data_IF_088451003002
#
_entry.id   IF_088451003002
#
_cell.length_a   1.000
_cell.length_b   1.000
_cell.length_c   1.000
_cell.angle_alpha   90.00
_cell.angle_beta   90.00
_cell.angle_gamma   90.00
#
_symmetry.space_group_name_H-M   'P 1'
#
loop_
_entity.id
_entity.type
_entity.pdbx_description
1 polymer ?
#
# COMPACT_ATOMS: atom_id res chain seq x y z
N UNK A 1 -25.15 -13.01 -10.46
CA UNK A 1 -24.23 -13.17 -11.92
C UNK A 1 -23.07 -12.30 -11.44
N UNK A 2 -21.87 -13.14 -11.77
CA UNK A 2 -20.41 -12.48 -11.96
C UNK A 2 -20.18 -12.21 -13.03
N UNK A 3 -19.86 -11.05 -13.92
CA UNK A 3 -19.28 -10.39 -14.85
C UNK A 3 -17.79 -10.90 -15.61
N UNK A 4 -17.03 -11.40 -15.96
CA UNK A 4 -15.62 -11.49 -15.84
C UNK A 4 -14.90 -10.52 -16.84
N UNK A 5 -14.17 -9.59 -16.64
CA UNK A 5 -13.85 -8.27 -16.87
C UNK A 5 -12.11 -8.75 -18.26
N UNK A 6 -12.16 -9.75 -18.87
CA UNK A 6 -10.47 -10.52 -19.33
C UNK A 6 -11.12 -10.05 -20.83
N UNK A 7 -10.10 -9.14 -21.48
CA UNK A 7 -10.18 -8.85 -22.98
C UNK A 7 -9.46 -9.46 -23.56
N UNK A 8 -10.02 -10.42 -24.79
CA UNK A 8 -8.88 -11.00 -25.65
C UNK A 8 -7.77 -11.05 -26.20
N UNK A 9 -6.51 -11.19 -26.01
CA UNK A 9 -5.18 -10.78 -26.67
C UNK A 9 -5.55 -11.72 -28.10
N UNK A 10 -4.96 -11.13 -29.16
CA UNK A 10 -4.55 -11.36 -30.54
C UNK A 10 -3.70 -12.50 -31.19
N UNK A 11 -2.90 -12.90 -30.05
CA UNK A 11 -2.03 -14.14 -30.19
C UNK A 11 -2.12 -15.13 -29.37
N UNK A 12 -2.78 -16.36 -30.42
CA UNK A 12 -2.83 -17.24 -29.59
C UNK A 12 -4.22 -17.37 -28.49
N UNK A 13 -5.17 -18.16 -29.21
CA UNK A 13 -6.48 -18.08 -28.58
C UNK A 13 -6.81 -18.92 -27.51
N UNK A 14 -7.66 -19.35 -26.67
CA UNK A 14 -7.71 -20.32 -24.94
C UNK A 14 -7.94 -21.23 -25.90
N UNK A 15 -7.62 -22.17 -26.12
CA UNK A 15 -8.87 -23.59 -26.52
C UNK A 15 -9.57 -23.43 -25.75
N UNK A 16 -10.63 -24.47 -26.15
CA UNK A 16 -11.89 -24.71 -25.51
C UNK A 16 -11.58 -25.78 -24.38
N UNK A 17 -11.56 -25.37 -23.28
CA UNK A 17 -11.49 -25.97 -21.62
C UNK A 17 -10.08 -26.13 -21.59
N UNK A 18 -9.34 -25.03 -22.13
CA UNK A 18 -7.59 -24.53 -22.22
C UNK A 18 -7.53 -24.17 -20.48
N UNK A 19 -6.78 -23.82 -19.64
CA UNK A 19 -6.98 -22.93 -18.34
C UNK A 19 -7.34 -23.87 -17.27
N UNK A 20 -7.04 -23.09 -16.20
CA UNK A 20 -7.74 -23.51 -14.44
C UNK A 20 -9.31 -23.11 -14.69
N UNK A 21 -10.20 -24.13 -14.21
CA UNK A 21 -11.58 -23.52 -14.09
C UNK A 21 -11.48 -22.39 -12.91
N UNK A 22 -12.23 -21.59 -14.05
CA UNK A 22 -11.91 -20.28 -13.10
C UNK A 22 -12.48 -20.51 -11.29
N UNK A 23 -12.09 -20.43 -10.69
CA UNK A 23 -13.10 -20.03 -9.51
C UNK A 23 -12.28 -21.22 -8.12
N UNK A 24 -12.31 -22.23 -8.68
CA UNK A 24 -12.40 -23.27 -8.00
C UNK A 24 -11.22 -23.58 -6.97
N UNK A 25 -10.56 -23.62 -7.43
CA UNK A 25 -9.18 -23.43 -6.23
C UNK A 25 -8.66 -22.15 -5.84
N UNK A 26 -9.61 -20.61 -5.98
CA UNK A 26 -9.32 -19.51 -5.56
C UNK A 26 -10.56 -19.22 -4.41
N UNK A 27 -11.54 -20.22 -4.91
CA UNK A 27 -12.24 -20.15 -3.67
C UNK A 27 -12.21 -20.99 -2.31
N UNK A 28 -11.72 -22.04 -2.66
CA UNK A 28 -11.24 -22.70 -1.66
C UNK A 28 -10.15 -22.28 -0.80
N UNK A 29 -9.15 -21.72 -1.21
CA UNK A 29 -8.17 -20.96 -0.80
C UNK A 29 -8.41 -19.84 -0.23
N UNK A 30 -9.63 -19.20 -0.29
CA UNK A 30 -9.95 -17.82 0.13
C UNK A 30 -11.12 -18.16 1.71
N UNK A 31 -11.39 -19.48 1.48
CA UNK A 31 -12.54 -20.46 2.38
C UNK A 31 -11.37 -20.46 3.86
N UNK A 32 -9.94 -20.89 3.27
CA UNK A 32 -8.97 -20.99 4.24
C UNK A 32 -8.54 -19.95 5.09
N UNK A 33 -8.53 -19.01 4.16
CA UNK A 33 -7.77 -17.91 4.51
C UNK A 33 -8.94 -16.99 5.78
N UNK A 34 -10.46 -16.92 5.30
CA UNK A 34 -10.88 -16.36 6.10
C UNK A 34 -11.37 -17.30 7.43
N UNK A 35 -11.38 -18.43 7.68
CA UNK A 35 -11.41 -19.45 8.54
C UNK A 35 -9.77 -19.44 9.64
N UNK A 36 -8.91 -19.31 8.60
CA UNK A 36 -7.47 -18.92 9.68
C UNK A 36 -7.96 -17.45 10.40
N UNK A 37 -8.79 -16.71 9.66
CA UNK A 37 -8.98 -14.92 9.83
C UNK A 37 -9.78 -15.20 11.18
N UNK A 38 -10.87 -15.64 11.27
CA UNK A 38 -11.85 -16.31 12.67
C UNK A 38 -11.06 -17.11 13.42
N UNK A 39 -10.13 -17.74 13.30
CA UNK A 39 -9.86 -19.16 14.05
C UNK A 39 -8.23 -17.79 14.93
N UNK A 40 -8.16 -16.95 14.74
CA UNK A 40 -7.03 -15.65 15.18
C UNK A 40 -5.75 -15.92 14.97
N UNK A 41 -5.34 -17.05 14.10
CA UNK A 41 -3.80 -17.65 13.74
C UNK A 41 -3.89 -17.28 12.41
N UNK A 42 -3.12 -16.04 11.91
CA UNK A 42 -3.26 -16.51 10.40
C UNK A 42 -1.81 -16.07 10.40
N UNK A 43 -1.24 -16.44 9.36
CA UNK A 43 0.31 -16.33 8.31
C UNK A 43 0.94 -14.81 9.24
N UNK A 44 0.18 -13.69 8.42
CA UNK A 44 0.32 -11.99 8.95
C UNK A 44 0.45 -12.07 10.48
N UNK A 45 -0.60 -12.36 11.45
CA UNK A 45 -0.23 -12.81 13.03
C UNK A 45 0.64 -12.86 13.23
N UNK A 46 1.21 -14.91 12.84
CA UNK A 46 2.57 -15.15 13.41
C UNK A 46 3.79 -14.65 13.16
N UNK A 47 3.81 -13.65 11.59
CA UNK A 47 5.17 -12.82 10.95
C UNK A 47 5.11 -11.73 12.16
N UNK A 48 4.09 -11.14 12.36
CA UNK A 48 4.44 -9.87 12.95
C UNK A 48 4.10 -9.99 14.74
N UNK A 49 3.65 -10.79 15.03
CA UNK A 49 3.96 -11.38 16.23
C UNK A 49 5.40 -11.91 17.16
N UNK A 50 6.21 -12.79 15.81
CA UNK A 50 7.54 -13.19 16.00
C UNK A 50 8.74 -11.71 15.74
N UNK A 51 8.30 -10.89 14.61
CA UNK A 51 9.29 -9.94 14.72
C UNK A 51 8.97 -9.04 16.09
N UNK A 52 7.64 -8.44 16.58
CA UNK A 52 7.79 -8.14 17.96
C UNK A 52 8.51 -8.57 19.01
N UNK A 53 8.62 -10.16 19.13
CA UNK A 53 9.16 -10.77 19.86
C UNK A 53 10.40 -10.51 19.96
N UNK A 54 11.46 -10.80 18.60
CA UNK A 54 12.42 -10.64 18.65
C UNK A 54 12.78 -9.23 18.76
N UNK A 55 12.41 -8.06 18.55
CA UNK A 55 12.74 -6.40 18.55
C UNK A 55 12.86 -6.66 20.29
N UNK A 56 11.61 -7.05 20.61
CA UNK A 56 11.66 -6.89 22.21
C UNK A 56 12.65 -7.45 22.75
N UNK A 57 13.07 -8.73 22.35
CA UNK A 57 14.32 -9.29 23.20
C UNK A 57 15.54 -8.51 22.78
N UNK A 58 15.74 -8.00 21.59
CA UNK A 58 17.55 -7.29 21.19
C UNK A 58 17.06 -5.93 22.08
N UNK A 59 16.00 -5.56 22.54
CA UNK A 59 15.49 -4.32 23.20
C UNK A 59 15.96 -4.61 24.87
N UNK A 60 15.51 -5.72 25.21
CA UNK A 60 15.71 -5.87 26.96
C UNK A 60 17.20 -6.05 26.45
N UNK A 61 18.19 -6.56 25.95
CA UNK A 61 19.72 -6.80 25.90
C UNK A 61 20.45 -5.70 25.84
N UNK A 62 20.10 -4.63 24.90
CA UNK A 62 20.09 -3.45 25.04
C UNK A 62 19.88 -2.46 26.28
N UNK A 63 18.67 -2.78 27.14
CA UNK A 63 18.66 -1.86 27.92
C UNK A 63 19.26 -2.59 29.52
N UNK A 64 19.67 -4.06 29.36
CA UNK A 64 20.49 -4.54 30.08
C UNK A 64 22.10 -3.70 30.31
N UNK A 65 22.47 -3.29 29.44
CA UNK A 65 23.75 -2.69 29.29
C UNK A 65 23.68 -1.64 30.11
N UNK A 66 24.90 -1.62 30.66
CA UNK A 66 24.82 -0.68 31.67
C UNK A 66 25.82 0.60 31.43
N UNK A 67 26.54 0.53 30.08
CA UNK A 67 27.31 1.93 29.63
C UNK A 67 26.77 1.83 28.05
N UNK A 68 27.34 2.95 27.69
CA UNK A 68 26.88 3.60 26.02
C UNK A 68 27.97 2.01 25.08
N UNK A 69 29.06 2.13 25.97
CA UNK A 69 30.26 1.47 25.06
C UNK A 69 29.62 -0.24 25.27
N UNK A 70 28.77 -0.89 25.90
CA UNK A 70 28.12 -2.22 25.93
C UNK A 70 26.85 -2.21 25.19
N UNK A 71 26.47 -0.90 25.20
CA UNK A 71 25.15 -1.00 24.53
C UNK A 71 25.45 -1.29 22.80
N UNK A 72 26.77 -0.62 22.53
CA UNK A 72 27.04 -0.59 21.36
C UNK A 72 27.65 -1.62 20.34
N UNK A 73 27.87 -2.27 21.35
CA UNK A 73 28.61 -3.99 21.18
C UNK A 73 27.51 -5.07 21.54
N UNK A 74 26.04 -4.80 21.64
CA UNK A 74 24.79 -5.54 21.68
C UNK A 74 24.84 -6.53 20.12
N UNK A 75 24.30 -7.49 20.03
CA UNK A 75 25.07 -8.25 18.69
C UNK A 75 23.61 -8.17 17.86
N UNK A 76 23.46 -7.41 16.54
CA UNK A 76 22.36 -7.14 15.51
C UNK A 76 21.87 -8.66 15.07
N UNK A 77 21.84 -9.41 15.45
CA UNK A 77 21.62 -10.76 15.24
C UNK A 77 19.89 -10.91 15.12
N UNK A 78 19.45 -11.02 16.42
CA UNK A 78 18.04 -10.92 16.39
C UNK A 78 17.11 -9.50 15.71
N UNK A 79 17.57 -8.19 15.46
CA UNK A 79 17.68 -7.26 14.39
C UNK A 79 17.20 -7.80 13.37
N UNK A 80 18.76 -8.46 12.63
CA UNK A 80 18.19 -8.85 11.55
C UNK A 80 16.89 -10.08 11.28
N UNK A 81 17.00 -10.98 12.27
CA UNK A 81 16.30 -12.33 12.22
C UNK A 81 14.67 -11.29 12.03
N UNK A 82 14.58 -10.28 12.62
CA UNK A 82 12.98 -9.37 12.48
C UNK A 82 12.79 -8.40 11.97
N UNK A 83 14.24 -8.04 10.75
CA UNK A 83 14.06 -7.34 9.33
C UNK A 83 13.81 -8.08 8.23
N UNK A 84 14.37 -9.42 8.30
CA UNK A 84 13.88 -10.73 7.66
C UNK A 84 12.27 -10.90 7.23
N UNK A 85 11.84 -11.13 8.82
CA UNK A 85 10.31 -10.91 8.86
C UNK A 85 9.96 -9.85 8.63
N UNK A 86 10.47 -8.58 8.66
CA UNK A 86 9.51 -7.71 8.67
C UNK A 86 9.42 -7.01 6.62
N UNK A 87 10.04 -7.48 5.94
CA UNK A 87 10.45 -8.18 4.78
C UNK A 87 9.54 -8.52 4.15
N UNK A 88 8.66 -9.65 4.90
CA UNK A 88 7.94 -10.39 4.25
C UNK A 88 6.39 -10.04 5.01
N UNK A 89 6.63 -9.50 5.77
CA UNK A 89 5.15 -8.70 6.23
C UNK A 89 5.04 -7.02 5.17
N UNK A 90 5.52 -6.74 5.05
CA UNK A 90 5.65 -5.47 4.46
C UNK A 90 4.32 -5.34 2.81
N UNK A 91 4.37 -6.32 2.05
CA UNK A 91 3.24 -6.44 1.29
C UNK A 91 1.89 -6.12 1.42
N UNK A 92 1.37 -6.67 3.00
CA UNK A 92 0.41 -7.03 3.76
C UNK A 92 0.00 -5.50 4.44
N UNK A 93 0.73 -4.57 4.96
CA UNK A 93 0.66 -3.60 6.08
C UNK A 93 1.03 -2.34 5.20
N UNK A 94 1.66 -2.13 3.87
CA UNK A 94 1.99 -1.27 3.32
C UNK A 94 1.52 -1.26 1.86
N UNK A 95 0.69 -0.48 1.23
CA UNK A 95 0.32 -0.19 0.02
C UNK A 95 0.95 0.09 -0.82
N UNK A 96 1.00 -0.30 -1.55
CA UNK A 96 1.75 -0.12 -3.25
C UNK A 96 0.91 0.99 -4.09
N UNK A 97 2.01 2.06 -4.17
CA UNK A 97 1.62 3.63 -5.33
C UNK A 97 0.65 2.97 -6.20
N UNK A 98 0.95 1.91 -6.90
CA UNK A 98 0.25 0.99 -8.15
C UNK A 98 -1.36 0.91 -7.83
N UNK A 99 -1.41 0.82 -6.88
CA UNK A 99 -2.90 0.52 -5.82
C UNK A 99 -3.86 0.93 -5.54
N UNK A 100 -3.40 2.40 -5.73
CA UNK A 100 -4.13 3.70 -5.06
C UNK A 100 -4.82 4.16 -6.55
N UNK A 101 -5.97 4.02 -6.77
CA UNK A 101 -6.47 4.49 -7.68
C UNK A 101 -6.39 5.68 -7.24
N UNK A 102 -6.04 7.02 -8.10
CA UNK A 102 -6.19 8.42 -8.16
C UNK A 102 -7.86 8.76 -8.61
N UNK A 103 -9.43 8.41 -8.26
CA UNK A 103 -10.34 8.97 -9.11
C UNK A 103 -10.46 10.72 -8.67
N UNK A 104 -8.97 11.44 -9.14
CA UNK A 104 -9.34 13.21 -8.86
C UNK A 104 -10.03 13.35 -10.41
N UNK A 105 -11.05 14.03 -10.19
CA UNK A 105 -11.46 14.67 -11.47
C UNK A 105 -10.51 15.88 -11.96
N UNK A 106 -9.51 15.31 -13.17
CA UNK A 106 -8.82 16.19 -13.27
C UNK A 106 -9.15 17.35 -14.09
N UNK A 107 -9.34 18.75 -13.10
CA UNK A 107 -9.88 20.02 -14.28
C UNK A 107 -8.89 20.63 -14.82
N UNK A 108 -8.93 20.32 -15.89
CA UNK A 108 -8.12 21.11 -17.23
C UNK A 108 -9.04 22.32 -17.85
N UNK A 109 -8.55 23.77 -17.01
CA UNK A 109 -8.90 24.80 -17.42
C UNK A 109 -7.93 24.83 -18.88
N UNK A 110 -8.48 25.67 -19.74
CA UNK A 110 -7.80 26.04 -20.88
C UNK A 110 -7.07 27.57 -20.39
N UNK A 111 -5.95 27.98 -20.79
CA UNK A 111 -4.99 28.61 -20.29
C UNK A 111 -6.00 29.85 -21.10
N UNK A 112 -6.67 30.29 -21.86
CA UNK A 112 -7.49 31.09 -22.55
C UNK A 112 -8.80 31.52 -21.83
N UNK A 113 -8.92 30.45 -21.11
CA UNK A 113 -10.33 30.49 -19.45
C UNK A 113 -9.65 31.46 -18.60
N UNK A 114 -8.11 31.18 -18.17
CA UNK A 114 -8.14 31.62 -17.40
C UNK A 114 -7.72 33.18 -17.27
N UNK A 115 -6.79 33.25 -18.83
CA UNK A 115 -6.22 34.36 -19.46
C UNK A 115 -7.80 35.86 -19.39
N UNK A 116 -8.97 35.73 -20.10
CA UNK A 116 -10.08 35.95 -20.04
C UNK A 116 -11.08 36.20 -18.63
N UNK A 117 -10.86 35.30 -17.79
CA UNK A 117 -11.12 35.37 -16.34
C UNK A 117 -10.36 36.80 -15.77
N UNK A 118 -8.88 36.46 -15.73
CA UNK A 118 -8.10 37.34 -15.02
C UNK A 118 -8.17 39.02 -16.36
N UNK A 119 -8.49 38.91 -17.07
CA UNK A 119 -8.39 40.65 -18.20
C UNK A 119 -9.86 40.82 -17.75
N UNK A 120 -11.09 39.88 -17.40
CA UNK A 120 -12.18 40.62 -16.97
C UNK A 120 -12.25 41.02 -15.35
N UNK A 121 -11.42 40.57 -14.59
CA UNK A 121 -11.29 41.41 -13.48
C UNK A 121 -10.57 42.17 -13.46
N UNK A 122 -9.41 42.65 -14.24
CA UNK A 122 -8.64 43.76 -14.46
C UNK A 122 -9.55 45.08 -14.80
N UNK A 123 -10.37 44.40 -16.04
CA UNK A 123 -12.04 45.67 -16.66
C UNK A 123 -12.59 45.98 -15.75
N UNK A 124 -12.78 45.23 -14.60
CA UNK A 124 -14.30 45.68 -13.63
C UNK A 124 -13.08 46.54 -12.55
N UNK A 125 -11.81 46.48 -12.32
CA UNK A 125 -10.72 47.16 -11.69
C UNK A 125 -10.99 48.94 -11.82
N UNK A 126 -10.89 48.55 -13.12
CA UNK A 126 -10.64 50.27 -14.11
C UNK A 126 -11.82 51.25 -13.74
N UNK A 127 -13.06 50.68 -12.71
CA UNK A 127 -14.15 51.82 -12.28
C UNK A 127 -13.53 52.10 -11.14
N UNK A 128 -12.77 51.92 -10.35
CA UNK A 128 -12.41 52.23 -8.90
C UNK A 128 -12.01 53.55 -8.64
N UNK A 129 -13.11 54.56 -8.34
CA UNK A 129 -12.51 56.09 -8.41
C UNK A 129 -10.87 56.02 -7.65
N UNK A 130 -10.10 56.88 -7.75
CA UNK A 130 -8.91 57.73 -6.99
C UNK A 130 -8.94 57.31 -5.73
N UNK A 131 -8.52 56.78 -4.55
CA UNK A 131 -8.62 57.18 -3.59
C UNK A 131 -8.16 58.51 -3.16
N UNK A 132 -8.71 59.46 -2.94
CA UNK A 132 -8.20 60.65 -2.45
C UNK A 132 -6.80 60.83 -1.47
#
# INVERSE_FOLDING_TARGET
MFENNQTKSKRGGARKNAGRKAGAATKRTREIADKAAEEGLTPLEVMLQTMRALVGRFDNLRAAAVSDAERDLVPLDLMIEASGIAKDAAPYIHPRLAAIEHSGEIKTRSLAEELAELNGAQSNTAGRPPVA
#
